data_IF_025328340069
#
_entry.id   IF_025328340069
#
_cell.length_a   1.000
_cell.length_b   1.000
_cell.length_c   1.000
_cell.angle_alpha   90.00
_cell.angle_beta   90.00
_cell.angle_gamma   90.00
#
_symmetry.space_group_name_H-M   'P 1'
#
loop_
_entity.id
_entity.type
_entity.pdbx_description
1 polymer ?
#
# COMPACT_ATOMS: atom_id res chain seq x y z
N UNK A 1 0.46 -19.70 -3.60
CA UNK A 1 1.28 -18.46 -2.67
C UNK A 1 -0.01 -17.34 -3.20
N UNK A 2 -0.06 -16.76 -2.43
CA UNK A 2 -1.49 -15.76 -3.06
C UNK A 2 -0.34 -14.07 -3.65
N UNK A 3 -1.31 -13.59 -4.47
CA UNK A 3 -1.15 -12.42 -5.66
C UNK A 3 -1.06 -11.04 -4.68
N UNK A 4 -0.30 -9.98 -4.35
CA UNK A 4 -0.19 -8.91 -3.36
C UNK A 4 -0.44 -8.07 -4.66
N UNK A 5 -1.66 -7.13 -4.90
CA UNK A 5 -1.82 -6.03 -5.80
C UNK A 5 -1.29 -4.58 -4.84
N UNK A 6 -0.33 -3.93 -5.28
CA UNK A 6 0.02 -2.85 -4.76
C UNK A 6 -0.04 -1.38 -6.05
N UNK A 7 -0.46 -0.72 -4.99
CA UNK A 7 -1.07 0.21 -5.20
C UNK A 7 0.28 1.79 -4.90
N UNK A 8 0.95 1.64 -5.84
CA UNK A 8 2.82 2.60 -5.79
C UNK A 8 2.90 3.67 -6.80
N UNK A 9 3.95 4.21 -6.80
CA UNK A 9 3.98 5.71 -7.94
C UNK A 9 3.84 6.63 -6.59
N UNK A 10 3.59 6.54 -5.46
CA UNK A 10 3.40 7.87 -4.53
C UNK A 10 3.83 8.13 -3.53
N UNK A 11 5.48 8.16 -3.05
CA UNK A 11 6.71 8.31 -5.00
C UNK A 11 6.90 6.74 -4.98
N UNK A 12 7.49 6.34 -6.18
CA UNK A 12 8.18 5.59 -6.58
C UNK A 12 9.26 4.79 -6.18
N UNK A 13 9.96 5.72 -5.09
CA UNK A 13 10.89 5.50 -4.49
C UNK A 13 10.50 4.26 -3.24
N UNK A 14 9.66 4.54 -2.38
CA UNK A 14 9.01 3.88 -1.68
C UNK A 14 8.51 2.50 -2.33
N UNK A 15 7.96 2.83 -3.58
CA UNK A 15 7.29 1.33 -4.03
C UNK A 15 8.62 0.55 -4.76
N UNK A 16 9.77 0.91 -4.83
CA UNK A 16 10.98 0.11 -5.29
C UNK A 16 11.15 -0.19 -4.01
N UNK A 17 11.36 0.10 -2.65
CA UNK A 17 11.56 -0.80 -1.69
C UNK A 17 10.57 -1.92 -1.11
N UNK A 18 9.34 -1.14 -1.18
CA UNK A 18 8.53 -2.41 -1.08
C UNK A 18 8.64 -3.59 -2.30
N UNK A 19 8.64 -3.32 -3.35
CA UNK A 19 9.11 -4.52 -4.13
C UNK A 19 10.20 -5.49 -3.90
N UNK A 20 11.21 -4.75 -3.66
CA UNK A 20 12.57 -5.24 -3.56
C UNK A 20 12.31 -6.23 -2.01
N UNK A 21 11.44 -5.48 -0.93
CA UNK A 21 11.38 -6.33 0.46
C UNK A 21 10.82 -7.01 0.21
N UNK A 22 9.25 -7.37 -0.44
CA UNK A 22 8.77 -8.21 -0.42
C UNK A 22 9.13 -9.70 -1.17
N UNK A 23 9.93 -9.16 -1.95
CA UNK A 23 10.53 -10.39 -2.81
C UNK A 23 12.10 -10.94 -2.51
N UNK A 24 12.74 -10.36 -1.37
CA UNK A 24 13.54 -10.76 -1.01
C UNK A 24 13.20 -11.26 0.39
N UNK A 25 11.90 -11.06 1.40
CA UNK A 25 11.23 -12.27 2.14
C UNK A 25 10.57 -13.28 1.73
N UNK A 26 10.02 -13.21 0.83
CA UNK A 26 9.89 -14.50 -0.17
C UNK A 26 10.66 -15.41 -0.57
N UNK A 27 11.67 -14.94 -0.87
CA UNK A 27 12.91 -16.00 -1.28
C UNK A 27 13.52 -16.50 -0.09
N UNK A 28 14.04 -15.46 1.10
CA UNK A 28 14.62 -15.78 2.29
C UNK A 28 13.16 -17.40 2.78
N UNK A 29 12.25 -16.90 2.30
CA UNK A 29 11.42 -18.06 3.41
C UNK A 29 11.36 -19.09 2.63
N UNK A 30 11.48 -18.79 1.07
CA UNK A 30 11.03 -20.38 0.24
C UNK A 30 12.10 -21.03 -0.45
N UNK A 31 13.45 -20.45 -0.23
CA UNK A 31 14.90 -20.50 -1.47
C UNK A 31 14.65 -20.69 -2.64
N UNK A 32 16.02 -20.89 -3.03
CA UNK A 32 15.97 -21.30 -4.78
C UNK A 32 15.19 -19.90 -5.32
N UNK A 33 14.71 -19.97 -6.62
CA UNK A 33 14.35 -18.56 -7.73
C UNK A 33 13.20 -18.25 -6.90
N UNK A 34 12.41 -18.46 -5.65
CA UNK A 34 11.11 -18.06 -5.34
C UNK A 34 11.38 -16.87 -5.31
N UNK A 35 10.03 -15.91 -5.94
CA UNK A 35 9.59 -14.41 -6.04
C UNK A 35 8.12 -14.68 -5.94
N UNK A 36 7.38 -12.66 -4.50
CA UNK A 36 6.41 -12.91 -4.67
C UNK A 36 5.70 -12.74 -6.06
N UNK A 37 4.75 -12.88 -5.93
CA UNK A 37 3.71 -12.57 -6.72
C UNK A 37 2.99 -11.31 -7.07
N UNK A 38 3.23 -10.63 -7.62
CA UNK A 38 3.06 -9.20 -7.66
C UNK A 38 2.52 -8.47 -8.69
N UNK A 39 0.73 -7.46 -8.65
CA UNK A 39 0.59 -6.66 -9.60
C UNK A 39 0.57 -5.66 -8.94
N UNK A 40 1.36 -4.59 -9.96
CA UNK A 40 1.46 -3.38 -9.47
C UNK A 40 0.99 -2.25 -10.61
N UNK A 41 0.16 -1.20 -9.56
CA UNK A 41 0.01 -0.26 -10.36
C UNK A 41 0.88 0.84 -9.89
N UNK A 42 1.52 1.64 -10.72
CA UNK A 42 2.13 2.62 -9.90
C UNK A 42 1.53 4.18 -10.85
N UNK A 43 1.49 4.96 -9.90
CA UNK A 43 0.55 6.07 -10.14
C UNK A 43 1.69 7.52 -10.90
N UNK A 44 1.07 8.42 -11.42
CA UNK A 44 1.88 9.66 -11.57
C UNK A 44 1.75 10.64 -11.13
N UNK A 45 2.79 10.38 -9.57
CA UNK A 45 2.74 11.14 -8.23
C UNK A 45 2.26 12.56 -8.40
N UNK A 46 2.18 13.57 -9.76
CA UNK A 46 1.57 14.76 -10.17
C UNK A 46 0.15 15.00 -10.11
N UNK A 47 -0.08 13.97 -10.52
CA UNK A 47 -1.76 13.77 -10.05
C UNK A 47 -2.56 13.92 -9.37
N UNK A 48 -1.64 12.82 -8.35
CA UNK A 48 -2.18 12.22 -6.85
C UNK A 48 -1.73 14.03 -6.25
N UNK A 49 -0.69 14.20 -6.32
CA UNK A 49 -0.09 15.37 -5.00
C UNK A 49 -0.62 16.60 -5.35
N UNK A 50 -0.89 16.59 -6.32
CA UNK A 50 -2.52 18.12 -6.97
C UNK A 50 -3.73 17.44 -6.19
N UNK A 51 -4.14 16.24 -6.43
CA UNK A 51 -5.62 16.40 -5.64
C UNK A 51 -4.95 16.72 -3.90
N UNK A 52 -4.45 16.23 -3.90
CA UNK A 52 -3.82 16.16 -1.98
C UNK A 52 -3.87 17.58 -2.01
N UNK A 53 -2.89 18.41 -2.50
CA UNK A 53 -2.36 19.79 -2.32
C UNK A 53 -4.00 20.49 -2.66
N UNK A 54 -4.84 20.20 -3.36
CA UNK A 54 -6.33 20.84 -3.67
C UNK A 54 -7.10 20.77 -2.62
N UNK A 55 -7.05 19.57 -1.87
CA UNK A 55 -8.19 18.89 -0.68
C UNK A 55 -8.89 18.10 -1.29
N UNK A 56 -8.90 17.34 -2.79
CA UNK A 56 -9.74 16.80 -3.30
C UNK A 56 -9.29 15.45 -2.94
N UNK A 57 -9.83 14.99 -1.29
CA UNK A 57 -9.62 13.88 -1.37
C UNK A 57 -10.31 12.62 -1.43
N UNK A 58 -11.64 12.86 -1.97
CA UNK A 58 -12.58 11.68 -1.76
C UNK A 58 -12.15 11.43 -3.66
N UNK A 59 -11.76 12.48 -4.73
CA UNK A 59 -11.33 12.27 -5.84
C UNK A 59 -10.23 11.53 -5.83
N UNK A 60 -9.28 11.57 -4.93
CA UNK A 60 -8.00 10.71 -4.50
C UNK A 60 -8.47 9.13 -4.73
N UNK A 61 -9.46 9.34 -3.44
CA UNK A 61 -10.04 7.96 -2.83
C UNK A 61 -10.70 7.33 -4.10
N UNK A 62 -11.74 7.70 -4.78
CA UNK A 62 -11.73 7.04 -6.16
C UNK A 62 -11.07 6.61 -7.12
N UNK A 63 -10.33 7.57 -7.46
CA UNK A 63 -9.15 7.31 -8.23
C UNK A 63 -8.32 5.84 -7.99
N UNK A 64 -7.56 6.17 -6.80
CA UNK A 64 -7.09 4.82 -6.11
C UNK A 64 -7.85 3.26 -5.93
N UNK A 65 -9.65 3.79 -5.63
CA UNK A 65 -10.16 2.36 -5.79
C UNK A 65 -10.46 2.22 -7.31
N UNK A 66 -10.87 2.64 -7.98
CA UNK A 66 -10.76 2.10 -9.65
C UNK A 66 -9.57 1.68 -9.73
N UNK A 67 -8.20 2.03 -9.75
CA UNK A 67 -7.16 0.94 -9.41
C UNK A 67 -7.14 -0.12 -8.82
N UNK A 68 -7.71 -0.14 -7.34
CA UNK A 68 -7.56 -0.98 -6.74
C UNK A 68 -8.39 -2.20 -7.22
N UNK A 69 -9.35 -2.00 -7.72
CA UNK A 69 -10.30 -2.60 -8.60
C UNK A 69 -9.77 -3.74 -9.57
N UNK A 70 -8.47 -2.58 -10.64
CA UNK A 70 -8.22 -3.60 -11.72
C UNK A 70 -7.45 -4.39 -11.45
N UNK A 71 -6.49 -3.89 -10.19
CA UNK A 71 -5.71 -5.39 -9.13
C UNK A 71 -6.47 -6.28 -9.30
N UNK A 72 -7.82 -6.31 -8.36
CA UNK A 72 -8.70 -7.07 -8.14
C UNK A 72 -9.10 -8.39 -9.22
N UNK A 73 -9.51 -7.50 -10.22
CA UNK A 73 -9.81 -7.86 -11.50
C UNK A 73 -9.08 -8.67 -12.44
N UNK A 74 -7.63 -8.63 -11.91
CA UNK A 74 -6.28 -9.24 -12.62
C UNK A 74 -6.06 -10.25 -11.44
N UNK A 75 -6.68 -10.53 -10.78
CA UNK A 75 -6.36 -11.71 -9.30
C UNK A 75 -5.34 -11.44 -8.53
N UNK A 76 -5.19 -10.08 -7.65
CA UNK A 76 -5.10 -9.76 -6.92
C UNK A 76 -5.95 -10.39 -5.55
N UNK A 77 -5.22 -10.84 -4.60
CA UNK A 77 -5.49 -11.49 -3.38
C UNK A 77 -6.03 -10.35 -2.34
N UNK A 78 -4.66 -9.46 -2.22
CA UNK A 78 -5.18 -8.23 -1.42
C UNK A 78 -4.30 -7.34 -2.27
N UNK A 79 -4.40 -6.10 -1.36
CA UNK A 79 -4.58 -4.65 -1.67
C UNK A 79 -3.22 -4.15 -0.43
N UNK A 80 -2.42 -3.78 -1.15
CA UNK A 80 -1.15 -3.30 -0.18
C UNK A 80 -0.95 -1.34 -0.71
N UNK A 81 -1.17 -0.33 0.02
CA UNK A 81 -0.59 1.04 -0.42
C UNK A 81 1.02 1.19 -0.28
N UNK A 82 2.20 1.56 -0.85
CA UNK A 82 3.29 1.97 -0.91
C UNK A 82 3.49 3.00 -0.39
N UNK A 83 2.40 3.81 0.41
CA UNK A 83 2.69 5.01 0.74
C UNK A 83 2.26 4.97 2.36
N UNK A 84 2.21 6.32 3.29
CA UNK A 84 1.68 6.15 4.70
C UNK A 84 0.33 6.91 4.34
N UNK A 85 0.59 7.91 3.90
CA UNK A 85 -0.74 9.18 3.47
C UNK A 85 -2.24 8.72 3.23
N UNK A 86 -2.13 7.84 1.90
CA UNK A 86 -3.08 7.30 1.22
C UNK A 86 -3.65 6.64 2.01
N UNK A 87 -3.29 5.95 3.10
CA UNK A 87 -3.96 5.04 4.10
C UNK A 87 -5.28 5.61 4.91
N UNK A 88 -5.78 6.66 4.97
CA UNK A 88 -6.87 7.53 4.87
C UNK A 88 -7.47 7.34 4.27
N UNK A 89 -7.46 6.74 3.14
CA UNK A 89 -8.64 7.13 1.74
C UNK A 89 -9.00 5.34 1.98
N UNK A 90 -8.96 4.60 2.60
CA UNK A 90 -9.45 3.52 2.58
C UNK A 90 -10.71 3.08 3.01
N UNK A 91 -11.46 3.96 3.36
CA UNK A 91 -12.99 3.62 3.28
C UNK A 91 -13.72 4.55 1.96
N UNK A 92 -12.97 4.94 1.02
CA UNK A 92 -13.16 5.38 -0.21
C UNK A 92 -12.82 4.70 -1.46
N UNK A 93 -11.64 3.76 -1.01
CA UNK A 93 -10.90 2.73 -1.97
C UNK A 93 -11.74 1.17 -1.39
N UNK A 94 -12.24 0.87 -0.06
CA UNK A 94 -13.28 -0.63 -0.07
C UNK A 94 -14.73 -0.15 -0.54
N UNK A 95 -15.15 0.83 -1.15
CA UNK A 95 -16.22 1.08 -1.94
C UNK A 95 -16.07 0.58 -3.57
N UNK A 96 -14.67 0.35 -3.87
CA UNK A 96 -14.85 -0.47 -5.06
C UNK A 96 -14.38 -1.89 -5.25
N UNK A 97 -14.02 -2.10 -4.12
CA UNK A 97 -13.25 -3.68 -3.86
C UNK A 97 -13.65 -4.52 -3.08
N UNK A 98 -13.51 -5.91 -3.01
CA UNK A 98 -14.07 -7.17 -1.87
C UNK A 98 -12.75 -7.88 -1.40
N UNK A 99 -11.54 -7.51 -1.80
CA UNK A 99 -10.39 -7.84 -1.07
C UNK A 99 -10.15 -6.98 -0.09
N UNK A 100 -9.39 -7.86 0.57
CA UNK A 100 -8.87 -6.75 2.19
C UNK A 100 -7.63 -6.01 1.46
N UNK A 101 -7.73 -4.87 2.50
CA UNK A 101 -6.57 -3.71 1.84
C UNK A 101 -5.62 -4.07 3.38
N UNK A 102 -4.43 -4.29 3.36
CA UNK A 102 -3.39 -4.27 4.29
C UNK A 102 -2.90 -2.76 4.42
N UNK A 103 -3.51 -2.85 5.69
CA UNK A 103 -3.35 -1.30 6.61
C UNK A 103 -1.68 -1.31 6.91
N UNK A 104 -1.19 -0.15 6.93
CA UNK A 104 0.40 -0.23 7.25
C UNK A 104 0.27 0.25 8.89
N UNK A 105 -0.24 0.67 9.66
CA UNK A 105 -0.61 0.81 10.84
C UNK A 105 -0.75 -0.42 11.76
N UNK A 106 -1.66 -1.47 11.08
CA UNK A 106 -1.70 -2.79 11.67
C UNK A 106 -0.37 -3.69 11.99
N UNK A 107 0.07 -3.17 10.53
CA UNK A 107 1.60 -3.68 10.53
C UNK A 107 2.35 -3.27 11.80
N UNK A 108 2.48 -1.93 11.67
CA UNK A 108 3.22 -1.06 12.82
C UNK A 108 2.99 -1.24 14.45
N UNK A 109 1.77 -1.45 14.64
CA UNK A 109 0.98 -1.74 15.97
C UNK A 109 1.57 -3.41 16.23
N UNK A 110 1.16 -3.90 15.17
CA UNK A 110 1.77 -5.35 15.99
C UNK A 110 3.42 -5.44 16.14
N UNK A 111 4.30 -4.74 15.76
CA UNK A 111 5.61 -4.88 16.04
C UNK A 111 5.55 -3.97 16.90
N UNK A 112 5.03 -2.89 17.50
CA UNK A 112 5.32 -1.86 18.54
C UNK A 112 4.54 -3.19 19.93
N UNK A 113 3.49 -3.79 19.82
CA UNK A 113 3.24 -4.91 20.77
C UNK A 113 4.16 -5.90 20.98
N UNK A 114 4.72 -6.74 20.10
CA UNK A 114 5.62 -7.69 19.84
C UNK A 114 6.62 -7.24 20.73
N UNK A 115 7.50 -5.85 20.65
CA UNK A 115 8.13 -5.52 21.17
C UNK A 115 7.94 -4.97 22.38
N UNK A 116 6.81 -5.06 23.29
CA UNK A 116 5.90 -4.16 24.51
C UNK A 116 6.35 -2.90 24.34
N UNK A 117 6.77 -1.92 23.32
CA UNK A 117 6.72 -0.63 23.19
C UNK A 117 5.96 0.14 23.75
N UNK A 118 5.79 0.91 24.87
CA UNK A 118 4.80 2.21 25.59
C UNK A 118 4.64 3.39 25.05
N UNK A 119 5.92 3.76 24.67
CA UNK A 119 6.08 5.37 24.02
C UNK A 119 6.95 5.02 22.78
N UNK A 120 5.85 5.72 21.37
CA UNK A 120 6.45 5.32 20.14
C UNK A 120 6.64 7.01 19.68
N UNK A 121 7.40 7.83 18.74
CA UNK A 121 7.16 8.91 18.19
C UNK A 121 7.31 8.40 16.66
N UNK A 122 5.79 9.05 16.45
CA UNK A 122 5.29 9.36 14.85
C UNK A 122 6.28 10.67 14.29
N UNK A 123 7.16 10.06 13.10
CA UNK A 123 7.55 10.96 12.24
C UNK A 123 6.83 11.15 10.88
N UNK A 124 6.00 12.27 10.50
CA UNK A 124 5.83 11.93 9.49
C UNK A 124 5.62 13.77 8.57
N UNK A 125 4.79 13.87 7.82
CA UNK A 125 4.12 14.93 6.92
C UNK A 125 2.85 15.31 7.96
N UNK A 126 2.51 17.06 7.84
CA UNK A 126 0.99 17.04 8.23
C UNK A 126 -0.10 16.15 8.02
N UNK A 127 -0.11 15.52 6.94
CA UNK A 127 -1.02 14.16 6.20
C UNK A 127 -1.24 13.43 6.42
N UNK A 128 0.22 12.66 7.50
CA UNK A 128 0.83 11.80 7.98
C UNK A 128 -0.22 11.35 9.21
#
# INVERSE_FOLDING_TARGET
>A
MKTAGLLGGMSYESTIQYYKLINKKINNRLGNLNSAKILLYSFNFEEIEALQRNGEWDKSGDLMGVQAKHLQDANADFIAICTNTMHKLIDNINKHINIDILHISDAVGTEIKKHNLKNVLLLGTKFT
#
